data_IF_295687612995
#
_entry.id   IF_295687612995
#
_cell.length_a   1.000
_cell.length_b   1.000
_cell.length_c   1.000
_cell.angle_alpha   90.00
_cell.angle_beta   90.00
_cell.angle_gamma   90.00
#
_symmetry.space_group_name_H-M   'P 1'
#
loop_
_entity.id
_entity.type
_entity.pdbx_description
1 polymer ?
#
# COMPACT_ATOMS: atom_id res chain seq x y z
N UNK A 1 18.40 -34.07 -1.65
CA UNK A 1 18.12 -32.79 -1.24
C UNK A 1 17.40 -32.44 0.40
N UNK A 2 18.14 -31.56 1.03
CA UNK A 2 17.95 -31.69 2.57
C UNK A 2 16.81 -30.37 3.14
N UNK A 3 15.88 -31.08 3.49
CA UNK A 3 14.49 -30.11 4.14
C UNK A 3 14.26 -30.07 5.50
N UNK A 4 13.78 -28.98 6.09
CA UNK A 4 13.41 -28.54 6.88
C UNK A 4 12.16 -29.11 7.21
N UNK A 5 11.20 -29.40 7.74
CA UNK A 5 9.94 -29.06 8.40
C UNK A 5 9.72 -28.68 9.64
N UNK A 6 9.14 -27.97 9.82
CA UNK A 6 8.75 -27.36 11.70
C UNK A 6 7.10 -26.22 11.27
N UNK A 7 6.95 -26.12 12.31
CA UNK A 7 5.57 -25.08 12.67
C UNK A 7 6.72 -23.75 12.79
N UNK A 8 7.38 -23.83 13.29
CA UNK A 8 7.59 -22.27 13.78
C UNK A 8 9.57 -22.52 14.02
N UNK A 9 9.94 -21.33 13.51
CA UNK A 9 11.45 -21.03 13.51
C UNK A 9 11.82 -19.81 14.18
N UNK A 10 12.52 -20.06 15.28
CA UNK A 10 12.63 -18.93 16.29
C UNK A 10 14.15 -18.89 16.89
N UNK A 11 14.47 -18.02 17.34
CA UNK A 11 15.60 -17.89 18.17
C UNK A 11 16.09 -18.09 19.29
N UNK A 12 16.77 -19.20 19.59
CA UNK A 12 17.05 -20.16 21.16
C UNK A 12 17.50 -18.29 22.10
N UNK A 13 18.00 -17.57 22.06
CA UNK A 13 18.70 -16.79 22.54
C UNK A 13 19.11 -15.14 20.88
N UNK A 14 18.55 -14.40 21.93
CA UNK A 14 18.58 -12.87 21.41
C UNK A 14 17.29 -12.82 20.31
N UNK A 15 17.64 -11.53 19.52
CA UNK A 15 16.43 -10.89 18.97
C UNK A 15 16.36 -10.97 17.62
N UNK A 16 17.69 -12.01 16.85
CA UNK A 16 17.71 -11.85 15.13
C UNK A 16 18.08 -13.58 14.76
N UNK A 17 16.61 -13.72 13.85
CA UNK A 17 16.97 -14.73 12.93
C UNK A 17 17.40 -14.29 11.89
N UNK A 18 18.39 -15.31 11.67
CA UNK A 18 19.43 -14.51 9.73
C UNK A 18 18.76 -15.70 9.41
N UNK A 19 18.44 -15.72 8.23
CA UNK A 19 18.27 -16.76 6.81
C UNK A 19 19.27 -16.61 5.43
N UNK A 20 19.56 -17.06 5.72
CA UNK A 20 20.33 -17.12 4.01
C UNK A 20 21.80 -16.33 4.39
N UNK A 21 22.67 -16.22 3.61
CA UNK A 21 23.93 -15.63 3.59
C UNK A 21 24.29 -14.12 2.45
N UNK A 22 24.94 -13.10 2.31
CA UNK A 22 25.31 -12.67 1.75
C UNK A 22 25.41 -13.23 0.30
N UNK A 23 24.71 -12.85 -0.97
CA UNK A 23 24.38 -13.50 -2.40
C UNK A 23 23.66 -13.97 -2.42
N UNK A 24 23.11 -14.52 -1.29
CA UNK A 24 21.48 -15.79 -1.24
C UNK A 24 20.19 -15.33 -1.54
N UNK A 25 19.50 -16.21 -2.58
CA UNK A 25 17.83 -15.73 -2.23
C UNK A 25 17.18 -16.12 -1.17
N UNK A 26 16.64 -15.64 -0.38
CA UNK A 26 15.17 -16.58 0.09
C UNK A 26 13.89 -16.44 -0.68
N UNK A 27 13.49 -17.70 -1.45
CA UNK A 27 12.49 -17.31 -2.20
C UNK A 27 11.29 -18.49 -1.58
N UNK A 28 9.69 -17.77 -1.81
CA UNK A 28 8.72 -18.48 -1.36
C UNK A 28 8.30 -19.09 -2.28
N UNK A 29 7.74 -20.13 -1.60
CA UNK A 29 6.89 -20.95 -2.92
C UNK A 29 5.52 -20.51 -3.19
N UNK A 30 5.37 -20.88 -4.73
CA UNK A 30 4.16 -20.27 -5.54
C UNK A 30 2.80 -19.99 -4.56
N UNK A 31 2.43 -19.66 -3.90
CA UNK A 31 1.38 -19.36 -3.21
C UNK A 31 1.19 -19.50 -1.53
N UNK A 32 2.76 -19.72 -0.98
CA UNK A 32 3.02 -18.68 -0.05
C UNK A 32 2.96 -17.12 -0.12
N UNK A 33 2.52 -16.39 1.14
CA UNK A 33 2.58 -15.28 1.29
C UNK A 33 3.68 -15.07 2.58
N UNK A 34 3.97 -13.20 2.73
CA UNK A 34 4.83 -13.14 3.55
C UNK A 34 3.93 -12.28 4.37
N UNK A 35 4.10 -12.32 6.06
CA UNK A 35 3.96 -11.28 6.79
C UNK A 35 4.78 -10.56 7.52
N UNK A 36 5.05 -9.18 7.78
CA UNK A 36 6.17 -8.14 8.19
C UNK A 36 7.57 -8.54 7.85
N UNK A 37 7.59 -8.88 6.62
CA UNK A 37 8.81 -8.60 6.24
C UNK A 37 8.97 -7.50 5.39
N UNK A 38 9.45 -6.39 5.95
CA UNK A 38 9.27 -5.17 5.25
C UNK A 38 9.89 -4.91 4.08
N UNK A 39 8.51 -4.39 2.84
CA UNK A 39 9.14 -3.66 1.69
C UNK A 39 9.67 -2.13 2.06
N UNK A 40 10.67 -1.76 2.24
CA UNK A 40 10.97 -0.15 2.06
C UNK A 40 10.55 0.40 0.90
N UNK A 41 10.08 1.17 0.80
CA UNK A 41 9.82 2.27 -0.63
C UNK A 41 8.96 1.93 -1.53
N UNK A 42 8.53 0.62 -1.54
CA UNK A 42 7.79 0.20 -3.15
C UNK A 42 6.77 -0.30 -2.83
N UNK A 43 5.69 -0.16 -3.46
CA UNK A 43 4.50 -1.04 -3.07
C UNK A 43 3.94 -2.24 -3.77
N UNK A 44 3.11 -3.28 -3.87
CA UNK A 44 3.00 -4.18 -4.77
C UNK A 44 1.84 -3.97 -5.51
N UNK A 45 2.11 -3.55 -7.05
CA UNK A 45 1.16 -2.88 -7.87
C UNK A 45 0.04 -4.46 -8.04
N UNK A 46 -1.47 -4.11 -7.70
CA UNK A 46 -2.20 -4.63 -7.98
C UNK A 46 -2.60 -4.25 -9.65
N UNK A 47 -2.17 -5.64 -10.81
CA UNK A 47 -2.59 -5.05 -11.80
C UNK A 47 -4.16 -4.96 -12.57
N UNK A 48 -4.94 -5.47 -11.55
CA UNK A 48 -6.53 -5.68 -12.09
C UNK A 48 -6.91 -3.77 -11.71
N UNK A 49 -7.05 -3.14 -12.35
CA UNK A 49 -7.43 -2.07 -11.99
C UNK A 49 -8.70 -1.97 -11.92
N UNK A 50 -8.84 -0.73 -10.37
CA UNK A 50 -10.36 -0.67 -9.97
C UNK A 50 -11.18 0.08 -10.38
N UNK A 51 -12.54 -0.52 -10.47
CA UNK A 51 -13.39 0.03 -11.29
C UNK A 51 -14.77 0.48 -10.38
N UNK A 52 -14.44 0.52 -9.08
CA UNK A 52 -15.59 0.69 -7.87
C UNK A 52 -14.61 0.92 -6.82
N UNK A 53 -15.58 1.44 -5.55
CA UNK A 53 -14.96 1.88 -4.36
C UNK A 53 -14.47 0.61 -3.54
N UNK A 54 -13.29 0.81 -2.62
CA UNK A 54 -12.65 -0.18 -2.25
C UNK A 54 -12.16 0.36 -1.16
N UNK A 55 -11.56 -0.51 0.09
CA UNK A 55 -10.59 -0.25 0.86
C UNK A 55 -8.96 -0.87 0.42
N UNK A 56 -7.99 0.29 0.46
CA UNK A 56 -6.59 0.06 0.06
C UNK A 56 -5.85 -0.78 1.13
N UNK A 57 -4.89 -1.26 0.81
CA UNK A 57 -4.10 -2.08 1.90
C UNK A 57 -2.64 -1.76 1.89
N UNK A 58 -2.11 -1.45 3.08
CA UNK A 58 -0.59 -1.33 3.42
C UNK A 58 0.13 -1.91 2.66
N UNK A 59 0.96 -1.14 1.80
CA UNK A 59 2.00 -1.82 1.13
C UNK A 59 1.66 -2.30 -0.64
N UNK A 60 0.35 -2.16 -0.80
CA UNK A 60 -0.01 -1.98 -2.49
C UNK A 60 0.43 -0.75 -2.75
N UNK A 61 -0.12 -1.10 -4.49
CA UNK A 61 -0.45 0.20 -5.25
C UNK A 61 -1.85 -0.52 -6.12
N UNK A 62 -2.33 0.30 -6.62
CA UNK A 62 -3.98 0.87 -7.22
C UNK A 62 -3.68 1.53 -8.45
N UNK A 63 -4.31 0.91 -9.37
CA UNK A 63 -4.32 1.59 -10.83
C UNK A 63 -5.74 1.47 -10.73
N UNK A 64 -6.43 3.03 -10.82
CA UNK A 64 -7.62 3.56 -10.49
C UNK A 64 -8.61 4.04 -11.58
N UNK A 65 -9.37 3.25 -12.31
CA UNK A 65 -10.16 3.66 -13.56
C UNK A 65 -11.33 4.32 -13.37
N UNK A 66 -11.16 5.57 -13.11
CA UNK A 66 -12.68 6.62 -13.01
C UNK A 66 -13.37 6.99 -13.81
N UNK A 67 -13.43 5.94 -14.96
CA UNK A 67 -14.19 6.10 -15.94
C UNK A 67 -15.59 6.21 -16.50
N UNK A 68 -16.02 5.15 -15.38
CA UNK A 68 -17.44 5.13 -14.95
C UNK A 68 -18.10 6.06 -13.54
N UNK A 69 -17.22 7.14 -13.34
CA UNK A 69 -17.03 8.04 -12.49
C UNK A 69 -16.33 8.30 -11.20
N UNK A 70 -16.66 8.97 -10.88
CA UNK A 70 -15.96 9.10 -9.52
C UNK A 70 -15.64 7.89 -8.49
N UNK A 71 -14.35 8.01 -7.83
CA UNK A 71 -14.58 6.20 -6.92
C UNK A 71 -13.75 6.87 -5.41
N UNK A 72 -14.64 6.07 -4.52
CA UNK A 72 -14.12 6.51 -3.32
C UNK A 72 -13.14 5.31 -2.81
N UNK A 73 -11.89 5.74 -2.40
CA UNK A 73 -10.76 4.81 -1.62
C UNK A 73 -10.56 5.49 -0.14
N UNK A 74 -11.13 4.34 0.74
CA UNK A 74 -11.18 4.41 1.95
C UNK A 74 -9.39 3.63 2.25
N UNK A 75 -8.76 4.67 2.86
CA UNK A 75 -7.31 4.38 3.16
C UNK A 75 -7.67 3.19 4.44
N UNK A 76 -6.24 2.87 4.80
CA UNK A 76 -6.33 1.89 5.61
C UNK A 76 -6.40 2.45 7.25
N UNK A 77 -7.34 1.59 8.32
CA UNK A 77 -7.59 1.82 9.17
C UNK A 77 -6.35 1.81 9.93
N UNK A 78 -6.03 2.26 11.22
CA UNK A 78 -5.06 2.52 12.10
C UNK A 78 -3.58 2.27 11.65
N UNK A 79 -3.23 3.00 10.59
CA UNK A 79 -1.86 2.94 10.02
C UNK A 79 -1.13 3.25 11.29
N UNK A 80 0.47 2.15 10.50
CA UNK A 80 1.51 2.15 11.97
C UNK A 80 2.44 3.33 10.63
N UNK A 81 3.13 3.60 11.30
CA UNK A 81 4.92 4.43 10.91
C UNK A 81 5.35 3.80 9.65
N UNK A 82 5.19 4.23 8.27
CA UNK A 82 6.21 3.50 7.49
C UNK A 82 5.03 2.95 6.57
N UNK A 83 3.83 2.94 6.76
CA UNK A 83 2.90 2.23 5.96
C UNK A 83 2.89 3.02 4.85
N UNK A 84 2.39 2.40 3.58
CA UNK A 84 2.56 3.13 2.46
C UNK A 84 1.45 2.42 1.44
N UNK A 85 0.87 3.41 0.57
CA UNK A 85 -0.13 2.92 -0.69
C UNK A 85 0.50 3.75 -1.56
N UNK A 86 0.09 3.22 -2.91
CA UNK A 86 -0.20 4.00 -3.65
C UNK A 86 -1.40 3.93 -4.67
N UNK A 87 -1.37 5.13 -5.50
CA UNK A 87 -2.34 5.10 -6.75
C UNK A 87 -2.23 5.64 -7.80
N UNK A 88 -2.24 5.21 -9.63
CA UNK A 88 -1.94 5.78 -10.40
C UNK A 88 -3.21 5.81 -11.36
N UNK A 89 -3.52 7.03 -11.95
CA UNK A 89 -4.91 7.46 -12.90
C UNK A 89 -4.57 6.05 -14.04
N UNK A 90 -5.86 5.26 -14.52
CA UNK A 90 -5.48 4.29 -15.29
C UNK A 90 -5.98 4.69 -16.77
N UNK A 91 -6.98 6.28 -16.72
CA UNK A 91 -7.66 6.00 -18.28
C UNK A 91 -7.13 7.49 -18.49
N UNK A 92 -6.55 8.08 -17.70
CA UNK A 92 -6.09 9.74 -17.83
C UNK A 92 -7.35 10.90 -17.80
N UNK A 93 -8.05 10.20 -16.26
CA UNK A 93 -9.68 11.16 -16.78
C UNK A 93 -9.64 11.27 -15.15
N UNK A 94 -8.50 11.33 -14.05
CA UNK A 94 -8.95 12.19 -12.46
C UNK A 94 -8.98 13.28 -12.85
N UNK A 95 -9.13 14.07 -13.93
CA UNK A 95 -9.58 16.10 -13.91
C UNK A 95 -10.94 16.00 -14.82
N UNK A 96 -11.34 15.23 -15.42
CA UNK A 96 -12.58 14.79 -16.04
C UNK A 96 -13.72 15.20 -14.94
N UNK A 97 -14.26 15.81 -15.43
CA UNK A 97 -15.94 16.01 -14.57
C UNK A 97 -16.38 14.71 -13.88
N UNK A 98 -16.48 15.23 -12.58
CA UNK A 98 -17.24 14.10 -11.88
C UNK A 98 -16.16 12.59 -11.78
N UNK A 99 -14.67 12.44 -12.12
CA UNK A 99 -14.20 11.57 -12.24
C UNK A 99 -13.23 11.05 -11.37
N UNK A 100 -13.11 12.13 -10.37
CA UNK A 100 -11.80 12.19 -9.43
C UNK A 100 -12.00 11.07 -8.23
N UNK A 101 -10.99 10.73 -7.71
CA UNK A 101 -10.56 9.57 -6.98
C UNK A 101 -10.74 10.52 -5.44
N UNK A 102 -11.51 10.13 -4.42
CA UNK A 102 -11.78 10.50 -3.30
C UNK A 102 -11.04 9.82 -2.33
N UNK A 103 -9.60 10.21 -1.72
CA UNK A 103 -9.16 9.69 -0.60
C UNK A 103 -10.08 9.52 0.71
N UNK A 104 -10.84 9.03 1.01
CA UNK A 104 -11.11 8.51 2.38
C UNK A 104 -10.37 7.96 3.94
N UNK A 105 -10.21 9.50 4.31
CA UNK A 105 -8.80 9.33 5.76
C UNK A 105 -9.21 8.03 6.30
N UNK A 106 -10.51 7.69 6.91
CA UNK A 106 -10.99 6.71 7.40
C UNK A 106 -10.21 6.73 8.64
N UNK A 107 -10.29 7.72 9.45
CA UNK A 107 -10.08 8.39 11.00
C UNK A 107 -8.00 9.01 10.54
N UNK A 108 -7.93 9.08 9.89
CA UNK A 108 -6.25 9.31 10.05
C UNK A 108 -6.06 10.86 9.43
N UNK A 109 -5.25 11.50 9.78
CA UNK A 109 -4.87 12.79 8.65
C UNK A 109 -4.54 12.59 7.42
N UNK A 110 -4.66 13.56 6.73
CA UNK A 110 -3.98 13.81 5.47
C UNK A 110 -3.38 15.06 5.16
N UNK A 111 -1.95 14.92 5.38
CA UNK A 111 -1.82 16.46 5.28
C UNK A 111 -1.05 17.36 6.39
N UNK A 112 -1.90 16.40 7.37
CA UNK A 112 -2.29 17.12 8.57
C UNK A 112 -3.40 17.95 8.69
N UNK A 113 -4.38 17.25 7.92
CA UNK A 113 -5.89 17.78 7.86
C UNK A 113 -6.78 16.59 8.52
N UNK A 114 -7.91 17.22 8.64
CA UNK A 114 -9.03 16.04 9.17
C UNK A 114 -9.73 15.94 7.98
N UNK A 115 -9.69 16.21 6.78
CA UNK A 115 -10.70 15.95 5.47
C UNK A 115 -10.29 14.93 4.74
N UNK A 116 -11.38 14.79 4.10
CA UNK A 116 -10.46 13.79 3.10
C UNK A 116 -9.71 14.92 1.26
N UNK A 117 -8.97 13.71 1.07
CA UNK A 117 -8.71 14.50 -0.36
C UNK A 117 -8.60 14.05 -1.44
N UNK A 118 -8.53 14.62 -2.76
CA UNK A 118 -9.05 14.35 -3.60
C UNK A 118 -7.99 14.39 -4.88
N UNK A 119 -8.08 13.42 -5.96
CA UNK A 119 -6.74 13.13 -6.81
C UNK A 119 -7.76 13.65 -8.01
N UNK A 120 -7.41 14.91 -8.72
CA UNK A 120 -7.65 15.53 -10.05
C UNK A 120 -6.90 15.94 -11.21
N UNK A 121 -5.83 15.21 -10.73
CA UNK A 121 -4.90 15.89 -11.82
C UNK A 121 -4.78 14.28 -13.30
N UNK A 122 -4.94 14.76 -14.28
CA UNK A 122 -4.51 13.64 -15.42
C UNK A 122 -3.13 13.05 -15.35
N UNK A 123 -3.39 11.60 -15.60
CA UNK A 123 -2.08 10.72 -15.74
C UNK A 123 -1.72 10.88 -14.14
N UNK A 124 -2.24 11.14 -13.04
CA UNK A 124 -1.27 11.80 -11.83
C UNK A 124 -1.15 9.78 -11.19
N UNK A 125 0.25 10.57 -10.63
CA UNK A 125 0.47 9.03 -9.94
C UNK A 125 0.71 9.86 -8.31
N UNK A 126 0.16 8.91 -7.00
CA UNK A 126 0.50 9.72 -5.80
C UNK A 126 1.28 8.52 -5.06
N UNK A 127 2.08 8.34 -4.21
CA UNK A 127 2.78 7.41 -2.68
C UNK A 127 2.05 8.39 -2.16
N UNK A 128 0.85 7.77 -0.63
CA UNK A 128 1.37 7.96 0.55
C UNK A 128 2.03 7.05 1.32
N UNK A 129 2.51 7.85 2.34
CA UNK A 129 3.15 7.58 3.81
C UNK A 129 2.63 7.50 4.72
N UNK A 130 2.24 6.95 5.52
CA UNK A 130 1.72 7.35 6.70
C UNK A 130 2.85 7.73 8.05
N UNK A 131 3.09 8.75 8.36
CA UNK A 131 3.77 9.70 9.14
C UNK A 131 4.19 9.22 10.50
N UNK A 132 3.20 9.59 11.33
CA UNK A 132 2.46 9.88 12.50
C UNK A 132 0.73 10.11 12.19
N UNK A 133 0.58 10.41 13.84
CA UNK A 133 -1.17 11.30 13.69
C UNK A 133 -1.26 12.36 14.52
N UNK A 134 0.18 13.31 14.24
CA UNK A 134 0.04 15.21 13.77
C UNK A 134 -0.11 14.69 12.22
N UNK A 135 0.57 14.36 11.59
CA UNK A 135 1.00 14.76 9.98
C UNK A 135 -0.79 13.49 9.11
N UNK A 136 -0.32 12.28 9.42
CA UNK A 136 -1.19 11.45 8.99
C UNK A 136 -0.58 10.83 7.48
N UNK A 137 -1.33 10.43 6.91
CA UNK A 137 -0.60 10.31 5.07
C UNK A 137 0.03 11.62 5.02
N UNK A 138 1.44 11.21 4.16
CA UNK A 138 1.75 12.21 3.22
C UNK A 138 2.05 11.58 2.25
N UNK A 139 2.19 12.19 1.21
CA UNK A 139 2.40 12.62 -0.43
C UNK A 139 3.89 12.11 -0.22
N UNK A 140 4.85 11.32 -1.47
CA UNK A 140 5.99 11.75 -1.65
C UNK A 140 6.16 11.38 -2.74
#
# INVERSE_FOLDING_TARGET
MSKIEVNTIDVQCGSTLTVGSSGKTVTLATGASQTGFGRTGTVDWCTTAKTSPFTAVSGDGFFVNTNGGSITVTLPSSPSQGDIVAFKDYNDTWDDACKSVVLCRNGSKIGGECNNAQLTTESQSVTLIYVDGTKGWMDI
#
